data_IF_335439310548
#
_entry.id   IF_335439310548
#
_cell.length_a   1.000
_cell.length_b   1.000
_cell.length_c   1.000
_cell.angle_alpha   90.00
_cell.angle_beta   90.00
_cell.angle_gamma   90.00
#
_symmetry.space_group_name_H-M   'P 1'
#
loop_
_entity.id
_entity.type
_entity.pdbx_description
1 polymer ?
#
# COMPACT_ATOMS: atom_id res chain seq x y z
N UNK A 1 -7.38 -25.65 21.87
CA UNK A 1 -7.91 -24.88 21.36
C UNK A 1 -7.89 -25.24 20.24
N UNK A 2 -8.68 -25.24 19.66
CA UNK A 2 -8.35 -25.88 17.80
C UNK A 2 -8.08 -25.35 16.81
N UNK A 3 -7.38 -25.04 15.89
CA UNK A 3 -6.74 -25.16 15.04
C UNK A 3 -8.13 -24.85 14.03
N UNK A 4 -8.77 -23.93 13.50
CA UNK A 4 -9.52 -23.72 12.39
C UNK A 4 -8.95 -24.38 11.17
N UNK A 5 -9.16 -25.71 11.26
CA UNK A 5 -9.26 -26.02 9.79
C UNK A 5 -10.28 -25.48 9.02
N UNK A 6 -9.87 -24.48 7.90
CA UNK A 6 -10.26 -23.72 6.78
C UNK A 6 -10.88 -25.08 5.86
N UNK A 7 -12.21 -25.25 5.82
CA UNK A 7 -12.53 -26.22 4.87
C UNK A 7 -12.53 -25.75 3.56
N UNK A 8 -11.44 -25.91 2.37
CA UNK A 8 -11.50 -25.44 0.90
C UNK A 8 -11.91 -24.97 0.45
N UNK A 9 -13.04 -23.69 0.19
CA UNK A 9 -14.26 -22.89 -0.40
C UNK A 9 -14.58 -24.07 -1.64
N UNK A 10 -15.50 -24.23 -1.95
CA UNK A 10 -16.26 -24.86 -3.45
C UNK A 10 -16.25 -23.94 -4.83
N UNK A 11 -15.65 -23.23 -4.72
CA UNK A 11 -15.60 -22.41 -5.92
C UNK A 11 -16.68 -22.27 -7.32
N UNK A 12 -17.09 -23.66 -7.39
CA UNK A 12 -17.93 -23.55 -7.95
C UNK A 12 -19.56 -23.17 -7.95
N UNK A 13 -19.17 -22.61 -5.98
CA UNK A 13 -20.86 -22.55 -5.88
C UNK A 13 -20.83 -21.01 -5.35
N UNK A 14 -21.66 -19.73 -5.77
CA UNK A 14 -21.98 -18.50 -4.87
C UNK A 14 -21.27 -18.46 -3.87
N UNK A 15 -21.45 -19.07 -2.99
CA UNK A 15 -21.04 -19.30 -1.58
C UNK A 15 -19.77 -19.70 -0.74
N UNK A 16 -19.39 -20.55 -2.16
CA UNK A 16 -17.97 -21.04 -1.79
C UNK A 16 -17.04 -19.52 -2.37
N UNK A 17 -17.66 -18.81 -3.66
CA UNK A 17 -16.66 -17.78 -4.12
C UNK A 17 -16.65 -16.51 -3.23
N UNK A 18 -17.75 -16.67 -2.18
CA UNK A 18 -17.62 -15.57 -1.31
C UNK A 18 -16.90 -15.77 0.26
N UNK A 19 -16.77 -17.18 0.33
CA UNK A 19 -16.06 -17.65 1.30
C UNK A 19 -14.40 -17.00 0.75
N UNK A 20 -13.89 -17.64 -0.06
CA UNK A 20 -12.68 -17.54 -0.82
C UNK A 20 -12.42 -16.06 -0.90
N UNK A 21 -13.51 -14.95 -1.21
CA UNK A 21 -13.05 -13.56 -0.85
C UNK A 21 -12.82 -13.22 0.38
N UNK A 22 -13.72 -13.05 1.11
CA UNK A 22 -13.70 -13.11 2.51
C UNK A 22 -12.59 -13.77 3.23
N UNK A 23 -11.42 -14.60 2.62
CA UNK A 23 -10.63 -15.47 3.13
C UNK A 23 -9.54 -14.61 2.76
N UNK A 24 -9.35 -14.52 1.53
CA UNK A 24 -8.55 -13.41 0.45
C UNK A 24 -8.60 -11.83 0.92
N UNK A 25 -9.91 -11.22 1.85
CA UNK A 25 -9.35 -10.03 2.32
C UNK A 25 -9.07 -10.39 3.88
N UNK A 26 -9.73 -10.75 4.12
CA UNK A 26 -8.44 -11.25 5.72
C UNK A 26 -6.99 -11.40 5.44
N UNK A 27 -6.26 -12.45 4.37
CA UNK A 27 -4.92 -12.33 4.48
C UNK A 27 -4.51 -10.90 3.92
N UNK A 28 -4.90 -10.25 2.97
CA UNK A 28 -5.01 -8.64 2.51
C UNK A 28 -5.01 -7.65 3.03
N UNK A 29 -6.10 -7.70 4.50
CA UNK A 29 -5.83 -6.73 5.00
C UNK A 29 -5.54 -6.70 6.82
N UNK A 30 -5.63 -8.08 7.06
CA UNK A 30 -5.20 -8.22 8.55
C UNK A 30 -4.10 -9.29 9.17
N UNK A 31 -3.99 -10.39 8.14
CA UNK A 31 -3.02 -11.22 8.30
C UNK A 31 -1.39 -10.61 7.46
N UNK A 32 -1.22 -9.41 7.91
CA UNK A 32 0.02 -8.57 7.90
C UNK A 32 1.09 -9.77 8.54
N UNK A 33 2.02 -10.34 8.10
CA UNK A 33 3.32 -10.72 8.96
C UNK A 33 3.40 -10.56 10.13
N UNK A 34 2.71 -11.69 10.93
CA UNK A 34 2.59 -11.14 12.29
C UNK A 34 4.10 -11.36 13.27
N UNK A 35 5.34 -11.58 12.71
CA UNK A 35 6.38 -10.96 13.14
C UNK A 35 7.18 -9.79 12.27
N UNK A 36 6.76 -9.18 11.09
CA UNK A 36 7.73 -8.26 10.40
C UNK A 36 6.48 -6.80 11.30
N UNK A 37 5.13 -7.56 11.79
CA UNK A 37 4.44 -6.62 12.48
C UNK A 37 4.99 -5.91 13.87
N UNK A 38 5.41 -7.30 14.80
CA UNK A 38 5.97 -6.81 15.72
C UNK A 38 7.00 -6.49 16.04
N UNK A 39 8.42 -7.08 15.07
CA UNK A 39 9.18 -6.04 14.85
C UNK A 39 9.47 -4.59 14.44
N UNK A 40 8.57 -4.14 13.58
CA UNK A 40 7.98 -2.87 13.44
C UNK A 40 7.50 -1.77 14.71
N UNK A 41 6.33 -2.64 15.86
CA UNK A 41 6.21 -2.33 16.32
C UNK A 41 7.14 -1.98 17.99
N UNK A 42 8.50 -3.08 18.44
CA UNK A 42 9.11 -2.78 19.01
C UNK A 42 10.37 -2.00 18.59
N UNK A 43 10.11 -1.48 17.76
CA UNK A 43 10.92 -0.50 17.08
C UNK A 43 9.99 1.11 17.18
N UNK A 44 8.68 1.16 18.28
CA UNK A 44 8.28 2.13 18.57
C UNK A 44 7.43 2.75 17.18
N UNK A 45 7.33 1.83 16.02
CA UNK A 45 7.05 2.49 15.00
C UNK A 45 5.30 1.66 14.59
N UNK A 46 4.32 2.25 13.96
CA UNK A 46 3.01 1.99 13.74
C UNK A 46 3.36 1.56 12.15
N UNK A 47 2.18 0.17 11.81
CA UNK A 47 2.13 -0.36 10.49
C UNK A 47 1.50 1.32 9.69
N UNK A 48 1.61 0.85 8.43
CA UNK A 48 1.40 1.74 7.05
C UNK A 48 -0.23 1.83 7.77
N UNK A 49 -1.25 0.90 7.49
CA UNK A 49 -2.53 1.00 8.06
C UNK A 49 -2.82 1.85 9.36
N UNK A 50 -2.50 1.15 10.19
CA UNK A 50 -2.52 1.99 11.90
C UNK A 50 -2.32 3.40 11.36
N UNK A 51 -1.44 4.11 10.76
CA UNK A 51 -0.67 5.53 10.58
C UNK A 51 -2.17 5.94 9.76
N UNK A 52 -2.98 5.19 8.70
CA UNK A 52 -3.92 5.49 8.10
C UNK A 52 -5.00 5.44 9.21
N UNK A 53 -5.38 4.94 9.63
CA UNK A 53 -6.52 4.90 10.81
C UNK A 53 -6.13 5.98 11.91
N UNK A 54 -5.08 6.15 12.28
CA UNK A 54 -5.01 7.31 13.26
C UNK A 54 -5.17 8.62 12.62
N UNK A 55 -4.85 8.76 11.19
CA UNK A 55 -4.50 10.35 10.12
C UNK A 55 -6.22 10.27 9.74
N UNK A 56 -7.14 9.47 9.56
CA UNK A 56 -8.44 9.77 8.84
C UNK A 56 -9.35 9.51 10.16
N UNK A 57 -10.35 10.24 9.28
CA UNK A 57 -11.80 10.08 10.27
C UNK A 57 -12.25 8.42 10.15
N UNK A 58 -12.54 7.69 11.57
CA UNK A 58 -12.75 6.83 11.89
C UNK A 58 -14.24 6.05 10.96
N UNK A 59 -13.68 5.14 9.80
CA UNK A 59 -14.83 4.38 9.01
C UNK A 59 -14.64 5.11 7.97
N UNK A 60 -13.81 6.24 7.56
CA UNK A 60 -13.90 6.87 6.20
C UNK A 60 -13.32 6.45 5.39
N UNK A 61 -12.22 5.78 5.50
CA UNK A 61 -11.19 4.77 4.94
C UNK A 61 -11.75 3.96 3.70
N UNK A 62 -11.45 4.60 2.54
CA UNK A 62 -11.55 3.20 1.09
C UNK A 62 -10.62 2.50 0.27
N UNK A 63 -10.05 1.41 0.82
CA UNK A 63 -8.84 1.27 0.15
C UNK A 63 -8.82 0.61 -0.90
N UNK A 64 -7.92 1.03 -1.75
CA UNK A 64 -7.74 0.51 -3.46
C UNK A 64 -6.68 -0.11 -3.37
N UNK A 65 -6.79 -1.57 -4.66
CA UNK A 65 -6.09 -2.03 -5.00
C UNK A 65 -5.33 -3.04 -3.63
N UNK A 66 -6.10 -3.06 -2.70
CA UNK A 66 -5.74 -4.16 -1.84
C UNK A 66 -4.78 -5.68 -1.93
N UNK A 67 -5.86 -6.32 -3.21
CA UNK A 67 -5.22 -7.88 -3.49
C UNK A 67 -4.28 -7.64 -4.62
N UNK A 68 -3.59 -6.26 -5.17
CA UNK A 68 -2.37 -6.10 -6.00
C UNK A 68 -1.36 -7.18 -5.46
N UNK A 69 -0.54 -7.54 -6.55
CA UNK A 69 0.96 -8.31 -5.97
C UNK A 69 1.47 -8.04 -6.93
N UNK A 70 2.86 -7.68 -7.13
CA UNK A 70 3.78 -8.36 -7.96
C UNK A 70 3.75 -8.76 -9.09
N UNK A 71 4.31 -8.86 -9.95
CA UNK A 71 4.72 -9.81 -11.05
C UNK A 71 5.76 -10.34 -11.42
N UNK A 72 7.12 -9.74 -10.63
CA UNK A 72 8.09 -10.33 -10.50
C UNK A 72 8.62 -11.47 -10.49
N UNK A 73 9.60 -12.64 -11.08
CA UNK A 73 9.80 -13.71 -10.83
C UNK A 73 11.51 -13.86 -10.93
N UNK A 74 12.43 -12.44 -10.86
CA UNK A 74 13.56 -12.56 -10.76
C UNK A 74 13.92 -12.66 -9.29
N UNK A 75 15.10 -13.08 -9.39
CA UNK A 75 15.79 -13.53 -7.71
C UNK A 75 14.96 -14.14 -6.89
N UNK A 76 14.09 -15.53 -6.98
CA UNK A 76 13.05 -16.00 -6.35
C UNK A 76 11.90 -14.98 -5.69
N UNK A 77 11.12 -13.79 -6.04
CA UNK A 77 10.45 -13.01 -5.65
C UNK A 77 8.90 -14.15 -5.64
N UNK A 78 8.89 -14.76 -7.05
CA UNK A 78 7.66 -15.36 -7.41
C UNK A 78 7.16 -16.52 -5.82
N UNK A 79 8.57 -16.44 -4.94
CA UNK A 79 7.76 -17.46 -3.96
C UNK A 79 7.10 -16.96 -2.60
N UNK A 80 7.35 -15.33 -2.85
CA UNK A 80 6.90 -14.35 -1.92
C UNK A 80 6.17 -13.31 -2.61
N UNK A 81 4.34 -13.75 -2.50
CA UNK A 81 3.77 -12.07 -3.55
C UNK A 81 2.64 -11.93 -2.57
N UNK A 82 3.19 -11.14 -1.30
CA UNK A 82 2.20 -10.59 -0.60
C UNK A 82 1.37 -9.63 -1.26
N UNK A 83 -0.12 -9.48 -0.35
CA UNK A 83 -0.98 -8.77 -1.13
C UNK A 83 -0.76 -6.94 -0.56
N UNK A 84 -0.93 -6.15 -1.46
CA UNK A 84 -0.52 -4.82 -1.13
C UNK A 84 0.47 -4.46 -1.79
N UNK A 85 1.37 -5.35 -1.92
CA UNK A 85 2.92 -4.81 -2.58
C UNK A 85 3.39 -3.72 -1.94
N UNK A 86 4.10 -3.42 -0.03
CA UNK A 86 4.86 -2.59 0.26
C UNK A 86 3.72 -0.89 0.09
N UNK A 87 2.64 -1.16 -0.16
CA UNK A 87 1.98 0.62 0.38
C UNK A 87 0.47 0.20 0.23
N UNK A 88 -0.11 1.21 1.53
CA UNK A 88 -1.37 0.64 1.05
C UNK A 88 -1.96 2.64 0.51
N UNK A 89 -3.07 2.17 -0.31
CA UNK A 89 -3.53 3.02 -0.87
C UNK A 89 -5.07 3.61 -0.87
N UNK A 90 -5.59 5.03 -1.06
CA UNK A 90 -6.85 4.72 -0.59
C UNK A 90 -7.20 6.49 -0.71
N UNK A 91 -8.38 6.62 -0.21
CA UNK A 91 -9.51 7.72 -0.32
C UNK A 91 -9.85 7.76 1.33
N UNK A 92 -10.04 8.66 1.77
CA UNK A 92 -10.85 9.46 3.11
C UNK A 92 -11.23 10.36 3.52
N UNK A 93 -11.54 10.86 4.40
CA UNK A 93 -11.29 12.08 5.32
C UNK A 93 -11.05 12.73 6.62
N UNK A 94 -10.56 13.56 6.67
CA UNK A 94 -9.69 14.53 7.92
C UNK A 94 -10.49 15.47 7.93
N UNK A 95 -11.40 15.52 9.63
CA UNK A 95 -12.56 16.56 9.64
C UNK A 95 -13.73 17.07 8.64
N UNK A 96 -14.18 15.65 8.11
CA UNK A 96 -15.04 15.47 7.03
C UNK A 96 -14.69 15.95 5.86
N UNK A 97 -13.63 16.39 5.25
CA UNK A 97 -12.66 16.93 4.09
C UNK A 97 -11.83 16.00 2.98
N UNK A 98 -12.38 15.36 1.98
CA UNK A 98 -12.08 14.34 1.36
C UNK A 98 -10.51 14.58 1.23
N UNK A 99 -9.90 13.61 1.37
CA UNK A 99 -8.17 13.35 1.22
C UNK A 99 -8.10 12.25 -0.22
N UNK A 100 -6.84 12.05 -0.43
CA UNK A 100 -5.83 10.56 -1.18
C UNK A 100 -5.28 10.67 -0.03
N UNK A 101 -4.88 9.20 0.23
CA UNK A 101 -3.47 8.80 0.69
C UNK A 101 -2.99 7.82 0.30
N UNK A 102 -1.51 7.56 0.62
CA UNK A 102 -0.92 6.68 0.39
C UNK A 102 0.13 6.31 1.18
N UNK A 103 0.08 4.83 2.40
CA UNK A 103 0.91 4.69 2.44
C UNK A 103 2.11 3.89 2.29
N UNK A 104 3.65 3.65 2.55
CA UNK A 104 4.17 2.78 2.18
C UNK A 104 4.65 1.95 3.22
N UNK A 105 4.28 0.68 3.24
CA UNK A 105 4.55 -0.56 4.30
C UNK A 105 6.01 -1.08 4.34
N UNK A 106 6.66 -0.98 5.59
CA UNK A 106 7.86 -1.27 5.81
C UNK A 106 7.93 -2.88 5.89
N UNK A 107 7.06 -2.75 6.66
CA UNK A 107 6.81 -4.74 6.61
C UNK A 107 6.99 -5.63 5.63
N UNK A 108 6.20 -5.05 4.28
CA UNK A 108 6.60 -5.85 3.33
C UNK A 108 8.05 -5.28 2.17
N UNK A 109 9.03 -6.01 2.28
CA UNK A 109 10.27 -5.51 1.40
C UNK A 109 10.69 -4.36 1.68
N UNK A 110 10.97 -4.50 2.85
CA UNK A 110 10.74 -2.37 3.14
C UNK A 110 10.68 -1.59 3.04
N UNK A 111 9.19 -1.56 2.49
CA UNK A 111 8.59 -0.98 1.68
C UNK A 111 8.72 0.48 0.52
N UNK A 112 9.80 -0.60 -0.45
CA UNK A 112 10.52 -1.04 -1.73
C UNK A 112 9.37 -0.61 -2.79
N UNK A 113 10.03 0.65 -3.56
CA UNK A 113 8.95 0.73 -4.61
C UNK A 113 9.10 -0.61 -5.68
N UNK A 114 8.27 -1.55 -6.30
CA UNK A 114 8.23 -2.14 -7.35
C UNK A 114 6.93 -1.27 -8.19
N UNK A 115 6.76 -2.33 -9.43
CA UNK A 115 5.92 -1.93 -10.44
C UNK A 115 4.75 -1.86 -9.87
N UNK A 116 4.03 -2.62 -9.15
CA UNK A 116 2.61 -3.13 -8.49
C UNK A 116 2.39 -1.72 -7.79
N UNK A 117 3.56 -1.22 -6.49
CA UNK A 117 3.21 -0.34 -5.41
C UNK A 117 3.42 0.86 -6.32
N UNK A 118 3.99 1.14 -7.13
CA UNK A 118 4.10 2.13 -7.90
C UNK A 118 2.92 2.54 -9.17
N UNK A 119 1.82 1.67 -9.61
CA UNK A 119 1.28 1.75 -10.09
C UNK A 119 0.08 2.18 -8.78
N UNK A 120 0.02 1.44 -7.76
CA UNK A 120 -0.95 2.04 -7.15
C UNK A 120 -0.83 3.12 -6.69
N UNK A 121 0.34 3.90 -6.19
CA UNK A 121 0.96 5.34 -5.90
C UNK A 121 0.42 6.10 -7.34
N UNK A 122 0.72 6.13 -8.57
CA UNK A 122 0.22 6.86 -9.67
C UNK A 122 -1.59 6.65 -9.39
N UNK A 123 -1.97 5.19 -9.79
CA UNK A 123 -3.49 5.70 -9.95
C UNK A 123 -4.21 6.47 -8.63
N UNK A 124 -3.76 6.71 -7.03
CA UNK A 124 -4.30 7.27 -6.34
C UNK A 124 -4.02 8.86 -6.37
N UNK A 125 -2.89 9.42 -7.01
CA UNK A 125 -2.00 10.83 -7.24
C UNK A 125 -3.34 11.01 -8.45
N UNK A 126 -3.65 10.24 -9.97
CA UNK A 126 -4.22 10.92 -10.87
C UNK A 126 -5.65 10.98 -10.02
N UNK A 127 -6.19 10.74 -9.66
CA UNK A 127 -7.26 10.30 -8.48
C UNK A 127 -7.72 11.40 -8.26
N UNK A 128 -6.15 12.50 -6.97
CA UNK A 128 -6.79 13.23 -6.17
C UNK A 128 -6.75 14.26 -7.19
N UNK A 129 -5.49 14.45 -8.36
CA UNK A 129 -5.37 15.26 -8.97
C UNK A 129 -7.03 15.65 -9.73
N UNK A 130 -7.60 14.24 -10.38
CA UNK A 130 -8.79 14.31 -11.24
C UNK A 130 -10.00 14.92 -10.37
N UNK A 131 -9.94 14.46 -9.24
CA UNK A 131 -11.03 15.13 -8.12
C UNK A 131 -10.38 16.40 -7.06
N UNK A 132 -9.54 16.90 -7.57
CA UNK A 132 -9.29 18.14 -6.71
C UNK A 132 -8.94 18.21 -5.51
N UNK A 133 -8.80 16.66 -4.74
CA UNK A 133 -8.43 16.58 -3.46
C UNK A 133 -6.93 16.45 -2.99
N UNK A 134 -6.51 16.62 -2.33
CA UNK A 134 -5.48 17.00 -1.26
C UNK A 134 -4.44 15.16 -1.21
N UNK A 135 -3.56 15.31 -1.44
CA UNK A 135 -2.70 14.10 -1.84
C UNK A 135 -1.43 13.89 -0.46
N UNK A 136 -1.85 12.94 0.47
CA UNK A 136 -1.53 13.11 1.63
C UNK A 136 -0.44 11.34 1.35
N UNK A 137 0.96 11.43 1.36
CA UNK A 137 1.71 10.46 1.36
C UNK A 137 2.95 9.87 2.58
N UNK A 138 2.40 8.87 2.86
CA UNK A 138 3.49 8.81 4.29
C UNK A 138 4.53 8.18 4.12
N UNK A 139 5.32 8.38 4.31
CA UNK A 139 7.00 7.86 3.62
C UNK A 139 7.71 6.91 4.40
N UNK A 140 7.66 5.64 4.09
CA UNK A 140 8.68 4.72 5.36
C UNK A 140 10.02 3.70 3.96
N UNK A 141 10.58 4.05 3.74
CA UNK A 141 10.96 2.94 2.13
C UNK A 141 12.10 3.00 2.41
N UNK A 142 12.68 2.00 2.02
CA UNK A 142 14.18 1.87 1.17
C UNK A 142 14.17 2.25 0.00
N UNK A 143 13.37 2.70 -0.94
CA UNK A 143 13.55 3.11 -2.00
C UNK A 143 13.43 2.48 -3.34
N UNK A 144 13.83 2.25 -4.11
CA UNK A 144 13.32 1.56 -5.26
C UNK A 144 14.08 -0.24 -5.28
N UNK A 145 12.91 -1.40 -5.51
CA UNK A 145 13.10 -2.36 -5.37
C UNK A 145 13.71 -2.86 -6.40
N UNK A 146 14.87 -3.23 -5.52
CA UNK A 146 15.99 -3.27 -6.86
C UNK A 146 15.58 -4.53 -7.96
N UNK A 147 15.63 -5.60 -7.57
CA UNK A 147 15.02 -6.72 -8.26
C UNK A 147 14.61 -7.15 -8.95
N UNK A 148 13.39 -5.72 -8.91
CA UNK A 148 12.83 -4.95 -10.58
C UNK A 148 13.48 -4.04 -11.03
N UNK A 149 14.25 -4.00 -11.13
CA UNK A 149 15.63 -2.96 -11.83
C UNK A 149 14.85 -1.92 -12.42
N UNK A 150 15.08 -1.42 -13.70
CA UNK A 150 14.61 -0.34 -14.36
C UNK A 150 13.04 -0.19 -14.28
N UNK A 151 12.49 -1.00 -14.27
CA UNK A 151 10.88 -1.31 -13.72
C UNK A 151 10.71 -0.46 -13.27
N UNK A 152 11.15 0.00 -11.63
CA UNK A 152 10.81 -0.11 -10.63
C UNK A 152 11.26 1.50 -10.87
N UNK A 153 12.39 2.14 -11.38
CA UNK A 153 13.07 3.54 -11.43
C UNK A 153 11.86 4.05 -12.20
N UNK A 154 11.58 3.70 -13.62
CA UNK A 154 10.23 4.18 -14.36
C UNK A 154 9.35 4.75 -12.99
N UNK A 155 8.66 4.36 -12.37
CA UNK A 155 7.70 4.36 -11.61
C UNK A 155 7.84 5.79 -10.93
N UNK A 156 9.56 5.71 -10.07
CA UNK A 156 9.23 6.56 -9.45
C UNK A 156 9.29 8.10 -10.91
N UNK A 157 9.91 8.21 -11.80
CA UNK A 157 10.14 8.84 -12.77
C UNK A 157 8.67 9.06 -13.12
N UNK A 158 7.37 8.22 -13.44
CA UNK A 158 5.96 8.33 -13.51
C UNK A 158 5.78 9.30 -12.07
N UNK A 159 5.78 8.73 -11.11
CA UNK A 159 5.41 9.71 -9.97
C UNK A 159 5.87 11.16 -9.37
N UNK A 160 7.24 11.28 -10.13
CA UNK A 160 7.45 12.44 -10.02
C UNK A 160 6.74 13.54 -11.19
N UNK A 161 6.32 12.62 -12.50
CA UNK A 161 5.69 13.85 -13.40
C UNK A 161 4.47 14.21 -13.39
N UNK A 162 4.00 13.45 -11.93
CA UNK A 162 2.32 13.51 -11.09
C UNK A 162 2.54 14.49 -10.35
N UNK A 163 3.95 14.64 -9.40
CA UNK A 163 4.21 15.33 -8.54
C UNK A 163 4.53 16.99 -9.24
N UNK A 164 4.93 17.06 -10.08
CA UNK A 164 5.29 18.20 -11.36
C UNK A 164 3.99 18.78 -11.48
N UNK A 165 2.78 18.00 -12.56
CA UNK A 165 1.59 18.23 -12.47
C UNK A 165 0.44 18.53 -11.66
N UNK A 166 0.61 17.78 -10.32
CA UNK A 166 -0.15 18.45 -9.34
C UNK A 166 0.30 19.55 -8.50
N UNK A 167 1.50 19.99 -9.19
CA UNK A 167 2.12 21.51 -7.68
C UNK A 167 1.18 22.40 -8.86
N UNK A 168 0.86 23.26 -7.90
CA UNK A 168 -0.05 24.89 -7.67
C UNK A 168 -1.41 24.15 -8.21
N UNK A 169 -2.01 22.90 -8.08
CA UNK A 169 -3.12 22.45 -8.47
C UNK A 169 -3.90 21.65 -7.23
N UNK A 170 -3.39 20.65 -6.43
CA UNK A 170 -3.35 20.27 -5.23
C UNK A 170 -2.64 20.27 -3.96
N UNK A 171 -3.05 20.22 -2.75
CA UNK A 171 -1.88 20.23 -1.88
C UNK A 171 -1.13 18.60 -2.41
N UNK A 172 -0.39 18.86 -1.75
CA UNK A 172 0.56 17.53 -1.70
C UNK A 172 1.47 17.67 -0.47
N UNK A 173 0.86 16.76 0.25
CA UNK A 173 1.60 16.63 1.96
C UNK A 173 2.31 15.15 2.35
N UNK A 174 4.36 15.33 2.20
CA UNK A 174 4.74 14.09 3.06
C UNK A 174 5.14 14.20 4.14
N UNK A 175 4.67 12.86 4.53
CA UNK A 175 5.14 12.68 6.40
C UNK A 175 5.86 11.72 6.35
N UNK A 176 6.88 11.94 6.49
CA UNK A 176 8.44 10.93 6.69
C UNK A 176 7.93 10.30 8.42
N UNK A 177 7.79 9.09 7.98
CA UNK A 177 7.68 8.17 9.47
C UNK A 177 8.65 7.53 9.56
N UNK A 178 9.80 6.97 8.60
CA UNK A 178 10.76 6.26 8.49
C UNK A 178 12.00 6.18 7.62
N UNK A 179 12.53 5.39 7.39
CA UNK A 179 13.64 5.73 5.95
C UNK A 179 12.91 6.03 4.74
N UNK A 180 13.56 7.14 4.18
CA UNK A 180 13.04 7.52 2.84
C UNK A 180 14.19 7.81 1.88
N UNK A 181 14.69 6.71 1.63
CA UNK A 181 15.64 6.17 0.90
C UNK A 181 15.41 6.88 -1.24
N UNK A 182 16.86 6.99 -1.61
CA UNK A 182 16.47 7.21 -2.77
C UNK A 182 15.17 7.99 -3.31
N UNK A 183 14.33 7.66 -4.53
CA UNK A 183 13.31 8.17 -4.73
C UNK A 183 12.20 8.46 -3.79
N UNK A 184 12.37 7.76 -2.64
CA UNK A 184 11.08 7.68 -1.71
C UNK A 184 11.01 9.01 -0.86
N UNK A 185 12.21 10.07 -1.10
CA UNK A 185 12.28 11.18 -0.08
C UNK A 185 11.31 12.32 -1.17
N UNK A 186 11.29 12.17 -2.25
CA UNK A 186 10.45 13.07 -3.32
C UNK A 186 8.87 12.71 -3.16
#
# INVERSE_FOLDING_TARGET
>A
QGAHVSEIPDLSTTAGRLADLRDRYQEAVHDAEAVAVTKQHAKGKNTARERIAMLLDPGSFVELDEYARHRSTSFGMDAKRPYGDSVVTGIGTINSRQVAVYSQDFTIFGGSLGEAAGNKIIKVMELAIKTGVPLIGILDSGGARIQEGVIALGKYGEIFRLNTMASGVIPQISIIMGPAAGGAVY
#
